data_IF_331344211203
#
_entry.id   IF_331344211203
#
_cell.length_a   1.000
_cell.length_b   1.000
_cell.length_c   1.000
_cell.angle_alpha   90.00
_cell.angle_beta   90.00
_cell.angle_gamma   90.00
#
_symmetry.space_group_name_H-M   'P 1'
#
loop_
_entity.id
_entity.type
_entity.pdbx_description
1 polymer ?
#
# COMPACT_ATOMS: atom_id res chain seq x y z
N UNK A 1 26.64 15.49 -6.50
CA UNK A 1 25.51 14.87 -4.91
C UNK A 1 24.15 14.94 -5.45
N UNK A 2 23.06 14.22 -5.32
CA UNK A 2 21.42 14.95 -5.37
C UNK A 2 21.18 15.32 -4.12
N UNK A 3 20.46 16.60 -3.95
CA UNK A 3 19.85 16.89 -3.00
C UNK A 3 18.67 15.99 -2.72
N UNK A 4 18.66 16.03 -1.47
CA UNK A 4 17.56 14.77 -1.10
C UNK A 4 17.12 15.65 0.02
N UNK A 5 15.67 15.15 0.46
CA UNK A 5 14.83 15.71 0.81
C UNK A 5 13.62 14.21 2.05
N UNK A 6 13.61 14.85 2.96
CA UNK A 6 13.00 13.83 4.01
C UNK A 6 11.60 13.88 3.46
N UNK A 7 11.22 12.36 3.28
CA UNK A 7 9.48 12.45 3.22
C UNK A 7 8.95 11.86 3.99
N UNK A 8 7.89 12.38 4.64
CA UNK A 8 7.01 11.56 5.76
C UNK A 8 5.75 10.65 5.23
N UNK A 9 5.80 9.44 5.23
CA UNK A 9 4.30 8.80 4.82
C UNK A 9 4.05 8.06 6.01
N UNK A 10 2.43 8.75 6.68
CA UNK A 10 1.47 7.61 7.55
C UNK A 10 0.04 7.02 7.07
N UNK A 11 0.32 6.25 7.65
CA UNK A 11 -1.48 5.48 7.25
C UNK A 11 -2.67 5.81 8.39
N UNK A 12 -3.51 6.63 7.19
CA UNK A 12 -4.98 7.39 7.81
C UNK A 12 -5.76 6.43 7.89
N UNK A 13 -6.00 5.16 7.38
CA UNK A 13 -7.18 4.55 7.10
C UNK A 13 -6.61 2.94 7.07
N UNK A 14 -7.30 2.46 7.94
CA UNK A 14 -7.43 0.57 7.27
C UNK A 14 -8.78 0.57 6.78
N UNK A 15 -9.53 -0.39 5.83
CA UNK A 15 -10.82 -0.92 5.45
C UNK A 15 -10.40 -2.16 4.94
N UNK A 16 -11.07 -3.27 6.36
CA UNK A 16 -10.57 -4.50 6.03
C UNK A 16 -11.70 -4.36 4.88
N UNK A 17 -11.50 -6.02 3.88
CA UNK A 17 -12.05 -6.71 2.82
C UNK A 17 -13.02 -7.51 3.41
N UNK A 18 -14.15 -8.31 2.56
CA UNK A 18 -15.04 -9.02 3.07
C UNK A 18 -13.99 -10.13 3.23
N UNK A 19 -14.26 -11.31 4.23
CA UNK A 19 -13.47 -12.50 4.64
C UNK A 19 -13.83 -13.69 3.49
N UNK A 20 -12.77 -14.33 2.62
CA UNK A 20 -12.13 -15.18 1.78
C UNK A 20 -11.78 -14.82 0.16
N UNK A 21 -11.75 -13.92 0.26
CA UNK A 21 -11.03 -12.90 -1.12
C UNK A 21 -9.30 -13.04 -0.81
N UNK A 22 -9.23 -12.83 -2.10
CA UNK A 22 -7.32 -11.95 -2.37
C UNK A 22 -6.73 -10.67 -1.64
N UNK A 23 -7.83 -9.91 -1.79
CA UNK A 23 -7.64 -8.49 -1.28
C UNK A 23 -8.55 -8.77 0.80
N UNK A 24 -7.25 -8.11 1.06
CA UNK A 24 -7.15 -7.99 2.32
C UNK A 24 -7.85 -6.59 3.31
N UNK A 25 -7.21 -5.82 2.61
CA UNK A 25 -8.13 -4.37 3.03
C UNK A 25 -7.34 -3.61 1.76
N UNK A 26 -7.99 -2.03 2.00
CA UNK A 26 -7.80 -1.16 1.24
C UNK A 26 -6.90 -0.43 2.31
N UNK A 27 -6.05 0.72 1.91
CA UNK A 27 -5.48 1.61 3.20
C UNK A 27 -5.30 2.98 2.32
N UNK A 28 -5.69 3.70 3.46
CA UNK A 28 -5.13 5.29 2.80
C UNK A 28 -4.19 5.59 3.68
N UNK A 29 -3.13 6.43 2.61
CA UNK A 29 -1.78 6.51 2.57
C UNK A 29 -1.72 8.35 2.80
N UNK A 30 -0.81 8.87 3.19
CA UNK A 30 -0.78 10.05 3.59
C UNK A 30 0.80 10.49 3.30
N UNK A 31 0.95 10.94 2.13
CA UNK A 31 2.75 11.55 2.20
C UNK A 31 2.62 12.89 1.88
N UNK A 32 3.85 13.22 2.48
CA UNK A 32 4.28 14.58 2.89
C UNK A 32 5.88 14.80 2.43
N UNK A 33 5.86 15.70 1.25
CA UNK A 33 7.23 16.26 0.38
C UNK A 33 7.25 17.61 0.35
N UNK A 34 7.98 17.97 1.34
CA UNK A 34 8.43 19.61 1.04
C UNK A 34 7.07 20.04 1.73
N UNK A 35 6.31 19.98 2.40
CA UNK A 35 5.26 20.16 3.37
C UNK A 35 3.99 20.03 2.31
N UNK A 36 3.96 19.45 1.32
CA UNK A 36 3.02 19.28 0.27
C UNK A 36 1.97 17.65 1.09
N UNK A 37 1.03 17.80 1.20
CA UNK A 37 0.32 16.76 1.35
C UNK A 37 0.07 16.01 0.33
N UNK A 38 0.15 14.69 -0.07
CA UNK A 38 -0.63 14.00 -0.87
C UNK A 38 -1.62 12.38 -0.10
N UNK A 39 -2.56 12.90 -0.29
CA UNK A 39 -3.48 11.70 -0.10
C UNK A 39 -3.87 10.47 -1.21
N UNK A 40 -3.28 9.48 -0.88
CA UNK A 40 -3.45 8.36 -2.03
C UNK A 40 -4.18 7.46 -1.16
N UNK A 41 -5.34 7.14 -2.14
CA UNK A 41 -6.52 6.41 -1.56
C UNK A 41 -6.82 4.81 -1.73
N UNK A 42 -6.78 3.49 -1.36
CA UNK A 42 -7.33 2.44 -1.63
C UNK A 42 -5.90 2.22 -2.09
N UNK A 43 -4.74 2.31 -1.27
CA UNK A 43 -3.66 1.30 -1.06
C UNK A 43 -4.05 -0.21 -1.01
N UNK A 44 -3.43 -0.83 -1.60
CA UNK A 44 -4.03 -2.78 -1.54
C UNK A 44 -3.54 -3.67 -0.65
N UNK A 45 -4.15 -4.04 0.09
CA UNK A 45 -2.86 -5.35 1.22
C UNK A 45 -3.58 -6.25 0.37
N UNK A 46 -2.70 -7.39 -0.38
CA UNK A 46 -3.74 -8.78 -0.92
C UNK A 46 -2.59 -9.92 -0.47
N UNK A 47 -3.42 -11.64 -0.28
CA UNK A 47 -2.96 -12.22 -0.53
C UNK A 47 -2.38 -12.82 -1.58
N UNK A 48 -0.67 -13.06 -1.26
CA UNK A 48 0.32 -14.05 -2.38
C UNK A 48 0.68 -15.08 -2.20
N UNK A 49 1.23 -15.65 -2.84
CA UNK A 49 2.27 -16.98 -2.49
C UNK A 49 2.72 -16.67 -3.47
N UNK A 50 3.91 -16.88 -2.34
CA UNK A 50 5.68 -16.63 -2.93
C UNK A 50 6.61 -17.84 -2.66
N UNK A 51 7.28 -18.71 -3.46
CA UNK A 51 7.88 -19.88 -2.80
C UNK A 51 7.23 -21.08 -2.37
N UNK A 52 5.64 -20.53 -2.76
CA UNK A 52 4.89 -21.93 -1.71
C UNK A 52 3.86 -21.22 -0.45
N UNK A 53 4.43 -20.48 0.05
CA UNK A 53 4.10 -19.80 1.77
C UNK A 53 3.16 -18.66 1.43
N UNK A 54 2.60 -18.44 1.82
CA UNK A 54 1.28 -17.64 2.04
C UNK A 54 2.01 -16.02 2.82
N UNK A 55 1.97 -15.63 1.74
CA UNK A 55 2.57 -13.81 1.73
C UNK A 55 1.46 -12.88 1.92
N UNK A 56 1.64 -11.69 1.90
CA UNK A 56 0.91 -10.23 1.81
C UNK A 56 2.46 -9.47 1.05
N UNK A 57 1.39 -9.04 0.22
CA UNK A 57 1.50 -7.85 -0.82
C UNK A 57 0.76 -6.68 -0.64
N UNK A 58 1.55 -5.11 -0.44
CA UNK A 58 1.13 -4.46 -0.68
C UNK A 58 1.59 -3.48 -1.85
N UNK A 59 0.21 -3.16 -2.22
CA UNK A 59 0.17 -2.46 -4.16
C UNK A 59 -0.55 -1.47 -4.44
N UNK A 60 -0.05 -0.54 -5.30
CA UNK A 60 -0.99 0.83 -5.32
C UNK A 60 -2.77 0.86 -5.76
N UNK A 61 -3.38 1.64 -5.27
CA UNK A 61 -4.15 1.66 -5.85
C UNK A 61 -4.66 1.25 -7.52
N UNK A 62 -5.55 0.57 -7.57
CA UNK A 62 -5.66 -0.12 -9.29
C UNK A 62 -7.12 0.78 -9.91
N UNK A 63 -6.43 1.41 -11.11
CA UNK A 63 -8.36 1.53 -12.33
C UNK A 63 -8.27 0.62 -13.12
N UNK A 64 -9.53 0.53 -13.40
CA UNK A 64 -9.69 0.24 -15.37
C UNK A 64 -9.39 1.45 -16.15
N UNK A 65 -8.35 0.87 -17.09
CA UNK A 65 -7.76 1.72 -17.82
C UNK A 65 -8.81 1.65 -19.27
N UNK A 66 -8.21 2.15 -19.78
CA UNK A 66 -9.28 2.16 -21.52
C UNK A 66 -9.66 0.94 -22.26
N UNK A 67 -9.12 0.17 -22.05
CA UNK A 67 -9.22 -1.65 -22.86
C UNK A 67 -9.37 -2.26 -21.78
N UNK A 68 -10.02 -1.62 -20.40
CA UNK A 68 -10.41 -2.40 -19.73
C UNK A 68 -10.05 -3.60 -18.62
N UNK A 69 -8.34 -3.33 -18.83
CA UNK A 69 -7.62 -3.95 -17.82
C UNK A 69 -7.31 -3.18 -16.54
N UNK A 70 -6.66 -3.93 -15.58
CA UNK A 70 -6.35 -3.26 -14.01
C UNK A 70 -4.47 -2.69 -14.22
N UNK A 71 -4.93 -1.42 -13.55
CA UNK A 71 -3.64 -0.74 -14.18
C UNK A 71 -3.24 0.27 -12.76
N UNK A 72 -2.00 0.15 -12.27
CA UNK A 72 -1.97 1.06 -11.18
C UNK A 72 -2.34 2.87 -11.86
N UNK A 73 -3.06 3.10 -11.06
CA UNK A 73 -3.88 4.23 -10.44
C UNK A 73 -2.53 5.41 -10.19
N UNK A 74 -1.50 5.10 -9.50
CA UNK A 74 -0.15 5.96 -9.20
C UNK A 74 0.92 4.63 -9.07
N UNK A 75 2.00 5.44 -9.84
CA UNK A 75 3.26 4.29 -9.42
C UNK A 75 4.39 5.17 -8.39
N UNK A 76 4.60 4.78 -7.44
CA UNK A 76 5.45 5.08 -6.53
C UNK A 76 6.96 4.71 -6.97
N UNK A 77 8.08 5.57 -6.33
CA UNK A 77 9.50 5.34 -6.97
C UNK A 77 10.01 4.92 -5.99
N UNK A 78 11.10 3.51 -6.61
CA UNK A 78 11.60 2.93 -5.83
C UNK A 78 11.96 2.94 -4.42
N UNK A 79 12.62 4.76 -3.87
CA UNK A 79 12.46 4.70 -2.63
C UNK A 79 11.70 4.85 -1.99
N UNK A 80 10.35 4.57 -1.95
CA UNK A 80 9.25 4.28 -1.22
C UNK A 80 8.43 3.02 -1.37
N UNK A 81 9.11 2.43 -1.81
CA UNK A 81 8.28 0.91 -2.02
C UNK A 81 8.15 0.51 -0.74
N UNK A 82 9.86 -0.05 -0.02
CA UNK A 82 10.18 -0.51 0.89
C UNK A 82 9.25 0.17 2.41
N UNK A 83 9.58 1.53 2.53
CA UNK A 83 9.24 2.41 3.80
C UNK A 83 7.18 2.60 3.63
N UNK A 84 6.85 2.56 2.72
CA UNK A 84 5.49 2.34 2.03
C UNK A 84 4.86 1.26 2.51
N UNK A 85 5.42 0.23 2.36
CA UNK A 85 4.94 -1.37 3.03
C UNK A 85 5.01 -1.40 4.42
N UNK A 86 6.10 -1.20 4.58
CA UNK A 86 6.34 -1.61 6.43
C UNK A 86 5.40 -0.85 6.84
N UNK A 87 5.18 0.80 6.90
CA UNK A 87 3.90 1.37 7.48
C UNK A 87 2.60 0.99 7.27
N UNK A 88 2.37 0.30 5.88
CA UNK A 88 0.76 -0.49 5.47
C UNK A 88 0.73 -1.64 6.36
N UNK A 89 1.84 -2.45 6.39
CA UNK A 89 1.80 -3.71 7.25
C UNK A 89 1.65 -3.67 8.30
N UNK A 90 2.54 -2.74 9.06
CA UNK A 90 2.24 -2.63 9.83
C UNK A 90 0.90 -1.85 10.75
N UNK A 91 0.37 -1.00 10.26
CA UNK A 91 -1.15 -0.52 10.54
C UNK A 91 -2.00 -1.92 10.37
N UNK A 92 -1.81 -2.70 9.00
CA UNK A 92 -2.50 -4.08 8.96
C UNK A 92 -2.29 -5.50 9.70
N UNK A 93 -1.34 -5.14 10.59
CA UNK A 93 -1.51 -6.03 11.89
C UNK A 93 -1.92 -5.37 12.70
N UNK A 94 -2.19 -4.14 13.61
CA UNK A 94 -2.62 -3.34 14.29
C UNK A 94 -4.11 -3.57 14.09
N UNK A 95 -4.83 -3.34 12.84
CA UNK A 95 -6.01 -3.78 12.82
C UNK A 95 -6.57 -4.57 12.50
N UNK A 96 -5.62 -5.87 12.52
CA UNK A 96 -6.15 -7.46 12.98
C UNK A 96 -6.49 -8.09 11.37
N UNK A 97 -5.78 -6.87 10.19
CA UNK A 97 -5.80 -7.44 8.85
C UNK A 97 -5.04 -8.88 8.34
N UNK A 98 -3.50 -8.47 8.86
CA UNK A 98 -2.11 -9.53 8.85
C UNK A 98 -2.01 -9.86 10.22
N UNK A 99 -0.81 -10.52 9.90
CA UNK A 99 -0.53 -11.39 11.23
C UNK A 99 1.57 -11.16 11.10
N UNK A 100 1.89 -10.97 12.23
CA UNK A 100 3.89 -10.72 12.43
C UNK A 100 4.24 -12.30 11.66
N UNK A 101 5.11 -12.21 10.43
CA UNK A 101 5.86 -13.34 10.40
C UNK A 101 6.47 -13.95 11.29
#
# INVERSE_FOLDING_TARGET
MSETETVLAEVVKVRKAPVGGKLLALVDVVIVIHGIEFKVRGVRVSREIMDGNHATSVTSPLHRDIDGQWSPTVTFPEELHQPLMDIVLAACIEAGVCREA
#
